data_IF_256382735187
#
_entry.id   IF_256382735187
#
_cell.length_a   1.000
_cell.length_b   1.000
_cell.length_c   1.000
_cell.angle_alpha   90.00
_cell.angle_beta   90.00
_cell.angle_gamma   90.00
#
_symmetry.space_group_name_H-M   'P 1'
#
loop_
_entity.id
_entity.type
_entity.pdbx_description
1 polymer ?
#
# COMPACT_ATOMS: atom_id res chain seq x y z
N UNK A 1 -10.98 23.77 16.52
CA UNK A 1 -10.33 22.23 17.59
C UNK A 1 -9.40 21.37 16.87
N UNK A 2 -8.10 21.20 16.57
CA UNK A 2 -7.56 20.58 16.05
C UNK A 2 -7.14 18.95 17.39
N UNK A 3 -7.96 17.97 16.93
CA UNK A 3 -7.97 16.64 17.51
C UNK A 3 -6.57 15.96 16.67
N UNK A 4 -5.33 16.56 16.85
CA UNK A 4 -4.39 15.90 16.80
C UNK A 4 -4.06 14.94 17.80
N UNK A 5 -3.36 13.48 16.89
CA UNK A 5 -2.44 12.44 18.02
C UNK A 5 -1.26 13.62 18.30
N UNK A 6 -1.22 14.20 19.56
CA UNK A 6 0.24 14.53 20.04
C UNK A 6 1.73 13.73 19.75
N UNK A 7 1.36 12.54 19.52
CA UNK A 7 2.85 11.50 19.00
C UNK A 7 2.08 10.63 18.04
N UNK A 8 2.29 10.82 16.91
CA UNK A 8 1.77 9.66 15.90
C UNK A 8 2.54 8.23 16.18
N UNK A 9 3.87 8.57 16.35
CA UNK A 9 5.17 7.49 16.42
C UNK A 9 4.79 6.78 17.27
N UNK A 10 4.33 7.26 18.77
CA UNK A 10 4.67 6.58 19.99
C UNK A 10 3.05 5.82 19.73
N UNK A 11 2.26 6.29 19.40
CA UNK A 11 0.65 5.67 19.29
C UNK A 11 1.10 4.64 18.17
N UNK A 12 1.93 4.98 16.85
CA UNK A 12 2.22 3.63 15.77
C UNK A 12 2.81 2.29 16.31
N UNK A 13 4.03 2.91 17.46
CA UNK A 13 4.68 1.60 17.81
C UNK A 13 4.04 0.86 19.12
N UNK A 14 3.19 1.83 19.60
CA UNK A 14 2.40 1.12 20.83
C UNK A 14 1.33 0.10 20.11
N UNK A 15 0.60 0.21 19.31
CA UNK A 15 -0.64 -0.39 18.16
C UNK A 15 0.33 -1.40 17.45
N UNK A 16 2.27 -1.54 16.87
CA UNK A 16 2.71 -2.08 16.66
C UNK A 16 3.24 -3.73 17.62
N UNK A 17 3.43 -3.08 18.77
CA UNK A 17 3.98 -4.43 19.72
C UNK A 17 2.69 -5.01 20.54
N UNK A 18 1.21 -4.11 20.29
CA UNK A 18 0.08 -4.62 20.76
C UNK A 18 -0.15 -5.93 19.77
N UNK A 19 -0.10 -5.31 18.48
CA UNK A 19 -0.57 -6.64 17.74
C UNK A 19 0.22 -7.87 17.95
N UNK A 20 1.13 -7.37 18.04
CA UNK A 20 1.95 -8.91 18.60
C UNK A 20 1.49 -10.10 19.31
N UNK A 21 1.14 -9.46 20.36
CA UNK A 21 0.33 -10.13 21.56
C UNK A 21 -1.03 -10.88 21.16
N UNK A 22 -1.57 -10.61 20.32
CA UNK A 22 -2.64 -11.19 19.99
C UNK A 22 -2.61 -12.31 18.04
N UNK A 23 -1.22 -12.18 18.18
CA UNK A 23 -1.38 -12.68 16.47
C UNK A 23 -2.23 -12.72 15.59
N UNK A 24 -2.84 -10.96 15.69
CA UNK A 24 -3.51 -10.70 14.10
C UNK A 24 -3.12 -10.37 13.59
N UNK A 25 -3.37 -10.84 12.23
CA UNK A 25 -3.20 -9.69 10.57
C UNK A 25 -4.61 -8.78 10.68
N UNK A 26 -4.13 -7.75 10.28
CA UNK A 26 -5.47 -6.58 10.14
C UNK A 26 -5.87 -6.90 8.78
N UNK A 27 -6.78 -7.15 8.51
CA UNK A 27 -7.86 -6.85 7.19
C UNK A 27 -8.06 -5.65 7.17
N UNK A 28 -8.44 -4.74 6.02
CA UNK A 28 -9.06 -3.60 5.59
C UNK A 28 -11.06 -4.15 6.20
N UNK A 29 -11.59 -3.17 7.16
CA UNK A 29 -12.73 -3.32 7.27
C UNK A 29 -13.67 -4.38 6.58
N UNK A 30 -14.16 -5.34 6.81
CA UNK A 30 -15.12 -5.72 6.50
C UNK A 30 -15.77 -7.07 7.73
N UNK A 31 -17.31 -7.26 7.83
CA UNK A 31 -17.35 -8.06 9.15
C UNK A 31 -17.56 -9.18 8.19
N UNK A 32 -16.50 -10.24 8.45
CA UNK A 32 -17.15 -11.70 8.93
C UNK A 32 -17.12 -13.17 9.74
N UNK A 33 -17.89 -13.77 9.69
CA UNK A 33 -18.45 -14.72 10.64
C UNK A 33 -17.55 -15.53 10.37
N UNK A 34 -17.08 -16.39 11.23
CA UNK A 34 -16.02 -17.93 11.43
C UNK A 34 -16.27 -18.89 10.31
N UNK A 35 -14.91 -18.64 9.79
CA UNK A 35 -14.85 -20.59 9.37
C UNK A 35 -12.96 -20.53 9.80
N UNK A 36 -12.75 -21.88 10.16
CA UNK A 36 -11.56 -22.23 10.62
C UNK A 36 -10.25 -22.43 9.50
N UNK A 37 -9.29 -21.31 9.14
CA UNK A 37 -8.18 -22.20 8.34
C UNK A 37 -6.67 -22.10 9.73
N UNK A 38 -5.81 -22.71 10.11
CA UNK A 38 -4.87 -22.74 10.39
C UNK A 38 -3.36 -22.12 9.69
N UNK A 39 -3.65 -20.97 9.08
CA UNK A 39 -2.86 -20.12 8.44
C UNK A 39 -2.41 -18.92 8.45
N UNK A 40 -2.70 -18.55 10.12
CA UNK A 40 -1.95 -17.25 10.75
C UNK A 40 -1.65 -16.59 10.09
N UNK A 41 -1.34 -16.00 8.80
CA UNK A 41 -0.21 -15.08 8.61
C UNK A 41 -0.22 -13.53 8.66
N UNK A 42 0.58 -13.41 9.57
CA UNK A 42 0.52 -11.99 10.48
C UNK A 42 1.23 -10.43 9.11
N UNK A 43 0.03 -10.35 8.93
CA UNK A 43 0.38 -9.21 8.03
C UNK A 43 -0.26 -7.66 8.63
N UNK A 44 0.63 -6.69 8.53
CA UNK A 44 0.43 -5.43 9.21
C UNK A 44 -0.36 -4.29 7.52
N UNK A 45 -0.62 -3.84 7.34
CA UNK A 45 -0.60 -2.95 6.40
C UNK A 45 -0.92 -1.67 6.71
N UNK A 46 0.17 -0.94 6.32
CA UNK A 46 0.59 0.47 6.74
C UNK A 46 0.90 1.51 5.41
N UNK A 47 -0.55 2.27 5.53
CA UNK A 47 -0.33 3.56 4.26
C UNK A 47 0.49 4.54 5.05
N UNK A 48 1.43 4.70 4.04
CA UNK A 48 2.51 6.07 4.64
C UNK A 48 1.21 7.55 3.99
N UNK A 49 0.96 8.07 4.93
CA UNK A 49 0.24 9.42 4.66
C UNK A 49 0.71 10.45 3.53
N UNK A 50 0.72 9.79 2.65
CA UNK A 50 1.43 10.53 1.45
C UNK A 50 -0.29 10.67 0.45
N UNK A 51 -0.91 11.82 0.84
CA UNK A 51 -1.74 12.08 -0.49
C UNK A 51 -1.06 13.04 -1.03
N UNK A 52 -0.35 12.07 -2.31
CA UNK A 52 0.10 12.86 -3.48
C UNK A 52 -0.34 13.62 -4.26
N UNK A 53 -0.58 14.77 -4.82
CA UNK A 53 -0.92 15.39 -6.13
C UNK A 53 0.02 14.66 -7.09
N UNK A 54 -0.17 14.55 -8.15
CA UNK A 54 1.05 14.15 -9.26
C UNK A 54 2.34 14.97 -9.51
N UNK A 55 2.21 16.57 -8.70
CA UNK A 55 3.56 17.10 -9.53
C UNK A 55 4.42 17.55 -8.24
N UNK A 56 3.95 17.02 -6.39
CA UNK A 56 5.27 17.53 -5.32
C UNK A 56 5.56 16.17 -4.88
N UNK A 57 6.79 15.91 -4.60
CA UNK A 57 7.14 14.67 -3.65
C UNK A 57 6.73 15.59 -2.15
N UNK A 58 6.43 15.95 -1.59
CA UNK A 58 6.33 16.11 0.00
C UNK A 58 6.91 14.96 0.86
N UNK A 59 8.31 15.63 1.26
CA UNK A 59 8.67 14.28 2.29
C UNK A 59 7.90 14.32 3.54
N UNK A 60 6.77 13.39 3.89
CA UNK A 60 6.35 13.26 5.24
C UNK A 60 7.49 12.68 6.02
N UNK A 61 7.61 13.70 6.86
CA UNK A 61 8.85 13.36 8.04
C UNK A 61 8.83 12.28 9.03
N UNK A 62 7.64 11.92 8.74
CA UNK A 62 7.36 10.62 9.49
C UNK A 62 8.17 9.34 8.95
N UNK A 63 9.08 8.30 9.52
CA UNK A 63 9.28 7.02 8.97
C UNK A 63 8.62 6.19 9.44
N UNK A 64 7.95 5.27 8.71
CA UNK A 64 7.81 3.64 9.48
C UNK A 64 8.93 2.95 10.34
N UNK A 65 9.97 2.94 9.96
CA UNK A 65 10.90 2.07 10.51
C UNK A 65 10.76 1.79 11.58
N UNK A 66 10.10 2.87 12.96
CA UNK A 66 10.01 2.18 14.59
C UNK A 66 9.21 1.22 14.52
N UNK A 67 7.86 1.16 13.38
CA UNK A 67 6.63 0.56 13.36
C UNK A 67 7.39 -0.99 12.89
N UNK A 68 7.73 -0.80 12.08
CA UNK A 68 8.44 -2.24 10.99
C UNK A 68 9.33 -2.49 12.16
N UNK A 69 10.02 -1.93 13.05
CA UNK A 69 11.22 -2.78 13.95
C UNK A 69 10.51 -3.02 14.83
N UNK A 70 9.14 -2.79 15.24
CA UNK A 70 8.39 -3.22 16.55
C UNK A 70 7.18 -4.22 16.17
N UNK A 71 6.73 -4.93 15.21
CA UNK A 71 6.53 -5.62 14.52
C UNK A 71 6.81 -6.91 13.86
N UNK A 72 6.46 -8.07 14.36
CA UNK A 72 6.77 -9.58 14.37
C UNK A 72 6.68 -9.81 13.18
N UNK A 73 5.29 -9.89 12.41
CA UNK A 73 4.81 -10.14 11.20
C UNK A 73 5.09 -9.50 9.89
N UNK A 74 4.74 -10.44 9.06
CA UNK A 74 4.92 -9.37 7.32
C UNK A 74 4.49 -7.83 7.71
N UNK A 75 5.44 -7.19 7.24
CA UNK A 75 4.68 -5.44 7.15
C UNK A 75 4.86 -5.41 5.74
N UNK A 76 3.92 -4.54 5.40
CA UNK A 76 3.23 -4.28 4.05
C UNK A 76 3.21 -2.81 4.16
N UNK A 77 3.78 -1.70 3.22
CA UNK A 77 3.66 -0.54 2.98
C UNK A 77 3.23 -0.19 1.83
N UNK A 78 2.24 0.83 2.14
CA UNK A 78 1.36 1.53 1.06
C UNK A 78 1.58 2.74 0.70
N UNK A 79 1.45 3.64 -0.27
CA UNK A 79 1.51 5.47 -0.29
C UNK A 79 2.37 5.41 -1.24
N UNK A 80 1.62 5.49 -2.72
CA UNK A 80 2.50 6.14 -3.73
C UNK A 80 4.19 5.56 -4.13
N UNK A 81 4.10 4.79 -3.98
CA UNK A 81 5.70 3.36 -4.59
C UNK A 81 5.76 3.51 -5.76
N UNK A 82 6.70 3.89 -6.54
CA UNK A 82 7.23 3.32 -7.91
C UNK A 82 7.53 2.66 -7.98
N UNK A 83 8.29 1.58 -8.78
CA UNK A 83 9.20 0.37 -9.18
C UNK A 83 10.41 0.26 -8.08
N UNK A 84 11.15 1.78 -8.15
CA UNK A 84 12.71 1.71 -7.69
C UNK A 84 12.48 1.83 -6.34
N UNK A 85 11.45 2.80 -5.65
CA UNK A 85 11.11 3.22 -4.05
C UNK A 85 10.63 1.96 -3.58
N UNK A 86 10.05 1.20 -4.25
CA UNK A 86 9.34 -0.06 -3.67
C UNK A 86 9.97 -1.01 -3.32
N UNK A 87 11.48 -1.61 -4.88
CA UNK A 87 12.30 -2.19 -4.62
C UNK A 87 13.27 -1.93 -3.59
N UNK A 88 13.66 -0.89 -3.59
CA UNK A 88 14.29 -0.49 -2.41
C UNK A 88 13.56 -0.33 -0.81
N UNK A 89 12.80 -0.37 -0.80
CA UNK A 89 11.86 -0.36 0.64
C UNK A 89 11.92 -1.68 1.35
N UNK A 90 12.15 -3.02 0.07
CA UNK A 90 11.91 -4.52 0.24
C UNK A 90 13.25 -4.45 0.78
N UNK A 91 14.78 -4.13 -0.45
CA UNK A 91 15.94 -4.64 0.07
C UNK A 91 16.42 -3.48 1.50
N UNK A 92 16.30 -2.78 1.86
CA UNK A 92 16.15 -2.15 2.80
C UNK A 92 16.30 -2.52 4.73
N UNK A 93 15.24 -3.74 4.60
CA UNK A 93 13.81 -4.36 5.52
C UNK A 93 13.19 -2.99 5.82
N UNK A 94 12.77 -2.48 5.15
CA UNK A 94 11.80 -1.07 5.24
C UNK A 94 10.29 -2.10 5.47
N UNK A 95 9.67 -2.52 4.70
CA UNK A 95 8.72 -3.63 4.58
C UNK A 95 9.26 -4.95 3.74
N UNK A 96 8.29 -5.96 3.92
CA UNK A 96 8.11 -7.17 3.64
C UNK A 96 7.49 -7.56 1.69
N UNK A 97 6.62 -6.52 2.06
CA UNK A 97 5.74 -6.21 0.92
C UNK A 97 5.67 -4.81 0.54
N UNK A 98 5.17 -4.62 -0.74
CA UNK A 98 4.55 -2.76 -1.14
C UNK A 98 3.21 -3.50 -1.92
N UNK A 99 2.29 -2.10 -1.29
CA UNK A 99 1.19 -2.36 -2.20
C UNK A 99 1.16 -1.00 -2.96
N UNK A 100 0.51 -1.54 -4.17
CA UNK A 100 -0.06 -0.35 -5.42
C UNK A 100 -1.56 0.05 -5.60
N UNK A 101 -1.88 0.84 -5.18
CA UNK A 101 -3.30 1.14 -5.95
C UNK A 101 -3.75 1.81 -6.88
N UNK A 102 -3.32 3.01 -7.03
CA UNK A 102 -3.40 3.78 -8.30
C UNK A 102 -2.84 3.12 -9.59
N UNK A 103 -1.37 2.96 -9.61
CA UNK A 103 -0.47 2.13 -10.48
C UNK A 103 -1.39 0.86 -10.81
N UNK A 104 -1.71 0.25 -10.45
CA UNK A 104 -2.87 -1.15 -10.42
C UNK A 104 -3.80 -0.79 -11.00
N UNK A 105 -4.65 0.16 -10.27
CA UNK A 105 -5.93 0.52 -11.28
C UNK A 105 -5.40 0.57 -13.05
N UNK A 106 -4.77 1.58 -13.25
CA UNK A 106 -4.33 1.89 -14.33
C UNK A 106 -3.50 1.04 -14.89
N UNK A 107 -2.87 0.19 -14.41
CA UNK A 107 -2.05 -1.08 -15.24
C UNK A 107 -2.53 -2.77 -14.73
N UNK A 108 -3.30 -3.08 -15.72
CA UNK A 108 -3.79 -4.32 -14.81
C UNK A 108 -2.51 -5.44 -15.23
N UNK A 109 -1.68 -5.10 -15.41
CA UNK A 109 -0.59 -5.96 -15.53
C UNK A 109 0.79 -5.54 -14.73
N UNK A 110 0.21 -4.51 -14.01
CA UNK A 110 1.56 -3.65 -13.01
C UNK A 110 2.68 -4.49 -13.11
N UNK A 111 2.36 -6.00 -12.71
CA UNK A 111 3.34 -6.96 -12.44
C UNK A 111 4.42 -7.33 -13.34
N UNK A 112 4.04 -7.74 -14.51
CA UNK A 112 4.75 -7.45 -15.29
C UNK A 112 5.54 -6.50 -15.79
N UNK A 113 4.64 -5.39 -16.06
CA UNK A 113 5.45 -4.23 -16.75
C UNK A 113 6.89 -3.95 -15.42
N UNK A 114 6.55 -4.20 -14.09
CA UNK A 114 7.69 -4.05 -13.43
C UNK A 114 9.09 -4.73 -13.75
N UNK A 115 8.48 -6.17 -13.87
CA UNK A 115 9.47 -7.08 -14.31
C UNK A 115 10.24 -6.77 -15.22
N UNK A 116 9.67 -6.11 -16.63
CA UNK A 116 10.45 -6.07 -17.74
C UNK A 116 10.82 -4.28 -17.92
N UNK A 117 10.89 -3.69 -16.79
CA UNK A 117 10.92 -2.66 -16.99
C UNK A 117 9.72 -1.37 -18.28
N UNK A 118 8.73 -1.93 -18.19
CA UNK A 118 7.91 -1.26 -19.50
C UNK A 118 7.25 -0.02 -19.04
N UNK A 119 6.97 0.87 -20.15
CA UNK A 119 6.48 2.19 -19.24
C UNK A 119 4.69 1.92 -19.04
N UNK A 120 3.94 2.55 -17.91
CA UNK A 120 3.29 2.68 -17.35
C UNK A 120 2.54 3.28 -18.04
N UNK A 121 1.03 2.78 -18.11
CA UNK A 121 -0.12 3.57 -18.13
C UNK A 121 -0.49 4.44 -17.02
N UNK A 122 -0.80 5.72 -17.49
CA UNK A 122 -1.32 6.77 -16.46
C UNK A 122 -2.47 7.02 -15.73
N UNK A 123 -2.52 7.34 -14.28
CA UNK A 123 -3.38 6.99 -13.37
C UNK A 123 -4.60 8.19 -13.75
N UNK A 124 -5.68 8.23 -14.51
CA UNK A 124 -6.63 9.37 -14.46
C UNK A 124 -7.52 9.34 -13.21
N UNK A 125 -7.33 10.38 -12.45
CA UNK A 125 -8.42 11.17 -10.86
C UNK A 125 -9.74 11.37 -11.42
N UNK A 126 -9.84 11.79 -12.71
CA UNK A 126 -10.79 12.50 -12.97
C UNK A 126 -12.19 11.65 -12.84
N UNK A 127 -11.76 10.46 -13.68
CA UNK A 127 -12.57 9.30 -13.71
C UNK A 127 -12.37 7.90 -13.07
N UNK A 128 -11.79 8.27 -11.07
CA UNK A 128 -11.43 6.72 -10.17
C UNK A 128 -13.01 6.87 -9.90
N UNK A 129 -14.14 7.63 -9.64
CA UNK A 129 -15.15 7.15 -9.29
C UNK A 129 -16.32 7.65 -10.47
N UNK A 130 -15.79 7.46 -11.49
CA UNK A 130 -17.03 7.59 -12.65
C UNK A 130 -18.50 6.68 -12.39
N UNK A 131 -19.05 6.57 -12.94
CA UNK A 131 -20.42 5.99 -12.71
C UNK A 131 -20.53 4.63 -14.09
N UNK A 132 -19.52 5.02 -15.10
CA UNK A 132 -19.47 4.48 -16.21
C UNK A 132 -18.71 2.55 -15.69
N UNK A 133 -19.72 1.51 -16.65
CA UNK A 133 -18.33 0.45 -15.88
C UNK A 133 -17.37 0.44 -16.47
N UNK A 134 -17.06 1.00 -17.72
CA UNK A 134 -15.75 0.42 -18.19
C UNK A 134 -14.76 1.70 -18.43
N UNK A 135 -15.21 2.75 -18.50
CA UNK A 135 -14.34 3.85 -18.54
C UNK A 135 -13.36 4.36 -17.46
N UNK A 136 -12.20 4.28 -17.47
CA UNK A 136 -11.71 4.47 -16.38
C UNK A 136 -11.37 2.97 -15.17
N UNK A 137 -12.05 1.87 -15.52
CA UNK A 137 -11.62 0.88 -14.65
C UNK A 137 -11.60 -0.41 -15.32
N UNK A 138 -11.89 -0.88 -16.55
CA UNK A 138 -11.66 -2.01 -17.37
C UNK A 138 -11.11 -1.63 -18.67
N UNK A 139 -11.26 -0.64 -18.83
CA UNK A 139 -10.50 0.14 -20.49
C UNK A 139 -9.09 0.38 -20.33
N UNK A 140 -7.88 0.09 -19.58
CA UNK A 140 -6.52 0.73 -19.42
C UNK A 140 -6.04 -0.59 -20.47
N UNK A 141 -5.48 -0.40 -21.06
CA UNK A 141 -4.91 -1.08 -22.17
C UNK A 141 -3.58 -2.32 -21.40
N UNK A 142 -3.46 -3.33 -21.78
CA UNK A 142 -2.12 -4.47 -21.05
C UNK A 142 -0.68 -4.16 -22.38
N UNK A 143 -0.31 -4.52 -21.93
CA UNK A 143 1.27 -4.13 -22.25
C UNK A 143 1.43 -4.60 -23.59
N UNK A 144 0.68 -5.50 -23.94
CA UNK A 144 0.75 -6.34 -25.32
C UNK A 144 -0.80 -5.44 -26.60
N UNK A 145 -1.69 -5.05 -25.86
CA UNK A 145 -2.12 -4.15 -26.38
C UNK A 145 -1.87 -2.39 -27.16
N UNK A 146 -0.35 -2.46 -27.06
CA UNK A 146 0.36 -1.33 -26.86
C UNK A 146 1.74 -1.38 -27.39
N UNK A 147 1.75 -2.88 -28.14
CA UNK A 147 2.52 -3.03 -28.77
C UNK A 147 2.47 -3.13 -30.28
#
# INVERSE_FOLDING_TARGET
>A
MESGDSNLEALGVYMAKSLNKYGIAYENNAPRYDLYYPLTLLTRHMVEPRMKSEAEKTESSGSLLPMRRAFDGTFIVAGGYGREEGNQAVEENRADLVAYGRLFLANPDLPRRFEVDAPLNRPNREIFYTHDPVVGYTDYPFLEDTA
#
